data_IF_578928020929
#
_entry.id   IF_578928020929
#
_cell.length_a   1.000
_cell.length_b   1.000
_cell.length_c   1.000
_cell.angle_alpha   90.00
_cell.angle_beta   90.00
_cell.angle_gamma   90.00
#
_symmetry.space_group_name_H-M   'P 1'
#
loop_
_entity.id
_entity.type
_entity.pdbx_description
1 polymer ?
#
# COMPACT_ATOMS: atom_id res chain seq x y z
N UNK A 1 8.44 -46.89 15.00
CA UNK A 1 8.38 -46.81 13.65
C UNK A 1 6.99 -46.07 13.38
N UNK A 2 5.79 -45.75 13.92
CA UNK A 2 4.85 -44.99 13.66
C UNK A 2 5.26 -43.52 13.38
N UNK A 3 6.47 -43.06 14.40
CA UNK A 3 6.75 -41.78 14.60
C UNK A 3 7.47 -41.26 13.10
N UNK A 4 7.79 -41.69 12.29
CA UNK A 4 9.13 -42.06 11.02
C UNK A 4 7.90 -42.11 9.90
N UNK A 5 7.00 -42.36 9.86
CA UNK A 5 6.07 -42.83 8.99
C UNK A 5 5.15 -41.55 8.72
N UNK A 6 4.71 -40.77 9.80
CA UNK A 6 4.27 -39.85 10.43
C UNK A 6 5.02 -38.81 9.52
N UNK A 7 5.94 -38.38 9.79
CA UNK A 7 7.08 -37.57 9.54
C UNK A 7 7.45 -37.47 8.02
N UNK A 8 7.48 -38.94 7.32
CA UNK A 8 7.65 -39.24 6.34
C UNK A 8 6.32 -38.05 5.42
N UNK A 9 5.16 -38.66 5.60
CA UNK A 9 3.83 -38.36 5.42
C UNK A 9 3.59 -36.97 5.37
N UNK A 10 3.91 -35.91 6.84
CA UNK A 10 4.37 -34.72 6.27
C UNK A 10 4.88 -34.11 5.85
N UNK A 11 6.28 -34.40 5.83
CA UNK A 11 7.40 -33.91 4.67
C UNK A 11 6.89 -34.27 3.33
N UNK A 12 6.53 -34.98 2.59
CA UNK A 12 5.83 -35.33 1.09
C UNK A 12 5.05 -34.30 1.34
N UNK A 13 3.69 -34.35 1.70
CA UNK A 13 2.53 -33.14 1.89
C UNK A 13 3.00 -32.02 1.85
N UNK A 14 4.54 -31.34 2.15
CA UNK A 14 4.65 -29.94 2.24
C UNK A 14 5.14 -29.49 1.09
N UNK A 15 5.43 -30.61 -0.05
CA UNK A 15 5.99 -30.36 -1.20
C UNK A 15 5.11 -29.43 -2.11
N UNK A 16 3.68 -29.12 -2.25
CA UNK A 16 2.57 -28.32 -2.71
C UNK A 16 2.87 -26.65 -2.02
N UNK A 17 3.86 -26.45 -1.14
CA UNK A 17 4.13 -25.06 -0.93
C UNK A 17 5.39 -24.26 -1.00
N UNK A 18 5.81 -24.35 -2.65
CA UNK A 18 6.81 -23.97 -3.02
C UNK A 18 6.14 -23.06 -4.32
N UNK A 19 6.07 -21.63 -3.93
CA UNK A 19 5.64 -20.71 -4.95
C UNK A 19 6.96 -20.87 -6.09
N UNK A 20 6.05 -20.99 -7.06
CA UNK A 20 7.00 -20.95 -8.51
C UNK A 20 7.68 -20.03 -8.18
N UNK A 21 9.02 -20.56 -9.02
CA UNK A 21 10.06 -19.43 -9.50
C UNK A 21 9.54 -17.78 -9.77
N UNK A 22 10.53 -17.02 -9.43
CA UNK A 22 9.59 -15.50 -10.10
C UNK A 22 9.96 -15.21 -11.68
N UNK A 23 8.34 -15.44 -11.72
CA UNK A 23 8.57 -15.19 -13.24
C UNK A 23 8.20 -13.19 -13.40
N UNK A 24 8.95 -12.92 -13.91
CA UNK A 24 8.99 -10.93 -14.06
C UNK A 24 7.66 -11.29 -14.99
N UNK A 25 6.75 -10.38 -14.37
CA UNK A 25 5.94 -10.06 -15.32
C UNK A 25 6.04 -8.68 -16.35
N UNK A 26 5.62 -9.27 -17.38
CA UNK A 26 5.59 -8.43 -18.68
C UNK A 26 4.76 -7.38 -18.36
N UNK A 27 4.98 -6.46 -17.96
CA UNK A 27 4.32 -4.95 -17.57
C UNK A 27 4.68 -4.43 -18.74
N UNK A 28 3.77 -4.13 -19.64
CA UNK A 28 3.35 -3.17 -20.47
C UNK A 28 3.97 -1.92 -19.84
N UNK A 29 4.84 -0.76 -20.54
CA UNK A 29 4.95 0.60 -19.53
C UNK A 29 3.38 1.62 -19.38
N UNK A 30 3.35 1.37 -18.28
CA UNK A 30 2.31 2.40 -17.76
C UNK A 30 2.57 3.88 -17.81
N UNK A 31 1.85 4.26 -18.63
CA UNK A 31 2.31 5.99 -19.03
C UNK A 31 1.80 6.47 -17.77
N UNK A 32 2.98 6.43 -16.94
CA UNK A 32 2.90 7.30 -15.46
C UNK A 32 2.60 8.66 -15.61
N UNK A 33 0.81 8.88 -16.03
CA UNK A 33 0.91 9.82 -16.09
C UNK A 33 1.31 10.41 -14.77
N UNK A 34 2.06 11.13 -14.14
CA UNK A 34 2.65 12.21 -13.28
C UNK A 34 1.19 13.06 -12.82
N UNK A 35 0.24 12.42 -12.49
CA UNK A 35 -0.76 12.87 -11.85
C UNK A 35 -0.23 13.39 -10.53
N UNK A 36 0.11 14.93 -10.66
CA UNK A 36 1.13 15.71 -9.88
C UNK A 36 0.36 16.60 -9.20
N UNK A 37 -0.66 15.81 -7.77
CA UNK A 37 -1.25 16.90 -7.28
C UNK A 37 -0.11 16.89 -6.02
N UNK A 38 -0.50 18.17 -5.83
CA UNK A 38 0.27 19.33 -4.22
C UNK A 38 0.04 18.78 -3.16
N UNK A 39 0.49 17.98 -2.37
CA UNK A 39 0.48 17.32 -1.18
C UNK A 39 -0.17 18.55 -0.19
N UNK A 40 0.01 19.34 -0.27
CA UNK A 40 -0.70 20.60 0.10
C UNK A 40 -2.04 21.06 -0.12
N UNK A 41 -2.72 20.77 -1.51
CA UNK A 41 -4.07 21.15 -1.94
C UNK A 41 -4.85 21.28 -1.18
N UNK A 42 -5.31 20.28 -0.32
CA UNK A 42 -5.75 20.06 1.32
C UNK A 42 -5.77 20.81 2.41
N UNK A 43 -4.80 21.53 2.64
CA UNK A 43 -4.56 22.46 3.46
C UNK A 43 -5.60 24.25 2.80
N UNK A 44 -5.36 24.28 1.95
CA UNK A 44 -5.59 25.63 1.44
C UNK A 44 -7.05 25.83 2.19
N UNK A 45 -7.90 24.88 2.21
CA UNK A 45 -9.61 25.08 2.60
C UNK A 45 -9.38 25.03 3.95
N UNK A 46 -8.68 24.57 4.92
CA UNK A 46 -8.68 25.23 6.10
C UNK A 46 -7.58 26.37 6.99
N UNK A 47 -6.49 26.37 6.02
CA UNK A 47 -5.75 27.58 6.04
C UNK A 47 -6.88 29.04 6.26
N UNK A 48 -7.59 29.05 5.03
CA UNK A 48 -8.76 30.13 4.76
C UNK A 48 -9.54 30.11 5.62
N UNK A 49 -10.10 28.98 5.95
CA UNK A 49 -11.27 29.16 7.46
C UNK A 49 -10.64 29.60 8.69
N UNK A 50 -9.29 29.39 9.20
CA UNK A 50 -8.55 29.82 10.14
C UNK A 50 -8.37 31.36 9.84
N UNK A 51 -7.99 31.60 8.82
CA UNK A 51 -7.10 33.55 8.53
C UNK A 51 -9.17 33.84 8.81
N UNK A 52 -10.42 33.40 8.02
CA UNK A 52 -11.41 34.31 7.80
C UNK A 52 -11.90 34.35 9.58
N UNK A 53 -11.45 33.47 10.21
CA UNK A 53 -12.60 33.23 11.63
C UNK A 53 -11.54 34.43 12.56
N UNK A 54 -9.77 34.15 12.39
CA UNK A 54 -9.20 35.52 12.83
C UNK A 54 -9.43 37.09 12.29
N UNK A 55 -10.10 37.25 11.52
CA UNK A 55 -9.96 38.17 10.84
C UNK A 55 -11.24 38.82 11.74
N UNK A 56 -12.43 37.64 11.13
CA UNK A 56 -13.76 38.20 11.93
C UNK A 56 -13.43 38.55 13.54
N UNK A 57 -12.90 37.99 14.28
CA UNK A 57 -12.61 38.21 15.77
C UNK A 57 -11.54 39.41 16.14
N UNK A 58 -10.25 39.97 15.22
CA UNK A 58 -9.93 40.74 15.29
C UNK A 58 -10.41 42.41 14.73
N UNK A 59 -11.55 42.12 13.82
CA UNK A 59 -12.32 43.44 13.52
C UNK A 59 -13.27 43.42 14.54
N UNK A 60 -12.81 44.62 15.76
CA UNK A 60 -13.08 44.83 16.83
C UNK A 60 -12.70 46.74 16.76
#
# INVERSE_FOLDING_TARGET
>A
MKKLALAAALSVAATSAFAGGYVEPVLEPVVIVEDTSSSAGGVLVPLLAIILIAAAIAHD
#
